data_IF_862808396960
#
_entry.id   IF_862808396960
#
_cell.length_a   1.000
_cell.length_b   1.000
_cell.length_c   1.000
_cell.angle_alpha   90.00
_cell.angle_beta   90.00
_cell.angle_gamma   90.00
#
_symmetry.space_group_name_H-M   'P 1'
#
loop_
_entity.id
_entity.type
_entity.pdbx_description
1 polymer ?
#
# COMPACT_ATOMS: atom_id res chain seq x y z
N UNK A 1 -2.34 2.70 -11.98
CA UNK A 1 -2.04 3.84 -12.52
C UNK A 1 -2.74 4.85 -11.48
N UNK A 2 -2.27 4.93 -9.93
CA UNK A 2 -2.34 6.21 -9.26
C UNK A 2 -1.06 6.83 -8.99
N UNK A 3 -0.17 6.40 -10.20
CA UNK A 3 0.78 7.78 -10.04
C UNK A 3 0.60 8.84 -10.75
N UNK A 4 1.03 9.89 -10.05
CA UNK A 4 0.59 11.41 -10.53
C UNK A 4 -0.96 12.37 -10.16
N UNK A 5 -1.26 10.97 -9.09
CA UNK A 5 -1.97 11.93 -8.21
C UNK A 5 -2.02 12.71 -7.46
N UNK A 6 -0.54 12.63 -7.03
CA UNK A 6 0.29 13.23 -6.16
C UNK A 6 1.78 13.25 -6.36
N UNK A 7 2.42 14.87 -6.59
CA UNK A 7 4.00 14.61 -7.44
C UNK A 7 4.77 13.31 -6.39
N UNK A 8 5.58 12.68 -7.62
CA UNK A 8 6.00 11.72 -7.29
C UNK A 8 7.22 11.74 -6.73
N UNK A 9 7.74 13.34 -6.27
CA UNK A 9 8.92 13.91 -5.90
C UNK A 9 8.44 14.44 -4.18
N UNK A 10 7.16 14.37 -3.97
CA UNK A 10 6.55 14.70 -2.29
C UNK A 10 7.56 13.96 -1.56
N UNK A 11 7.65 14.38 -0.83
CA UNK A 11 8.57 13.88 0.57
C UNK A 11 7.81 12.80 1.30
N UNK A 12 5.95 12.75 1.77
CA UNK A 12 5.47 11.34 1.74
C UNK A 12 5.46 10.41 0.73
N UNK A 13 5.91 10.50 -0.51
CA UNK A 13 6.14 9.45 -1.68
C UNK A 13 7.01 8.40 -1.47
N UNK A 14 6.69 7.14 -0.96
CA UNK A 14 6.96 6.15 0.06
C UNK A 14 7.13 4.96 -1.37
N UNK A 15 7.04 5.61 -2.28
CA UNK A 15 7.61 4.60 -3.94
C UNK A 15 8.70 3.60 -4.32
N UNK A 16 10.16 4.57 -3.79
CA UNK A 16 11.48 4.04 -3.79
C UNK A 16 11.28 2.66 -2.71
N UNK A 17 10.66 2.71 -1.32
CA UNK A 17 11.12 2.18 -0.37
C UNK A 17 9.50 1.63 -0.03
N UNK A 18 8.72 0.81 -1.11
CA UNK A 18 7.84 -0.06 -0.71
C UNK A 18 7.72 -1.30 -0.04
N UNK A 19 8.64 -2.34 -0.45
CA UNK A 19 8.93 -3.44 0.39
C UNK A 19 8.78 -2.90 1.82
N UNK A 20 9.47 -1.78 2.44
CA UNK A 20 9.77 -1.50 3.54
C UNK A 20 8.26 -0.93 4.13
N UNK A 21 7.37 0.03 3.34
CA UNK A 21 6.37 0.31 3.67
C UNK A 21 5.38 -0.51 4.17
N UNK A 22 5.15 -1.60 3.25
CA UNK A 22 4.62 -2.94 3.75
C UNK A 22 4.88 -3.82 4.24
N UNK A 23 5.96 -4.13 4.93
CA UNK A 23 6.46 -4.89 5.57
C UNK A 23 5.90 -4.22 7.30
N UNK A 24 6.67 -2.80 7.39
CA UNK A 24 6.23 -2.59 8.37
C UNK A 24 5.13 -1.41 8.77
N UNK A 25 4.02 -1.24 8.11
CA UNK A 25 2.91 -0.73 8.36
C UNK A 25 1.78 -1.78 9.34
N UNK A 26 1.66 -1.06 9.81
CA UNK A 26 0.49 -1.61 11.01
C UNK A 26 -0.81 -1.44 10.50
N UNK A 27 -1.01 -0.20 9.87
CA UNK A 27 -2.51 -0.11 8.81
C UNK A 27 -1.88 0.58 7.79
N UNK A 28 -2.54 0.53 7.13
CA UNK A 28 -2.87 0.69 5.34
C UNK A 28 -4.24 1.00 4.64
N UNK A 29 -4.34 2.26 4.54
CA UNK A 29 -5.75 2.83 3.79
C UNK A 29 -5.20 2.15 2.55
N UNK A 30 -6.57 1.84 1.51
CA UNK A 30 -6.46 1.41 0.03
C UNK A 30 -7.85 2.24 -0.32
N UNK A 31 -7.44 2.97 -1.18
CA UNK A 31 -7.86 4.23 -1.84
C UNK A 31 -8.04 3.87 -3.11
N UNK A 32 -9.55 3.28 -3.88
CA UNK A 32 -9.88 3.27 -5.37
C UNK A 32 -9.20 2.02 -5.98
N UNK A 33 -8.08 1.19 -5.13
CA UNK A 33 -7.74 0.13 -5.46
C UNK A 33 -8.46 -1.48 -4.75
N UNK A 34 -7.85 -2.75 -5.26
CA UNK A 34 -8.30 -3.93 -5.30
C UNK A 34 -7.25 -4.61 -4.39
N UNK A 35 -7.35 -5.17 -3.41
CA UNK A 35 -6.34 -6.76 -2.69
C UNK A 35 -6.17 -7.81 -3.78
N UNK A 36 -5.85 -7.71 -4.95
CA UNK A 36 -5.42 -8.46 -5.90
C UNK A 36 -3.91 -9.00 -5.62
N UNK A 37 -3.40 -9.75 -6.99
CA UNK A 37 -2.26 -10.36 -7.04
C UNK A 37 -1.46 -9.54 -7.01
N UNK A 38 -1.39 -8.16 -7.58
CA UNK A 38 -0.33 -7.15 -7.46
C UNK A 38 -0.12 -6.26 -5.90
N UNK A 39 -0.78 -6.58 -5.07
CA UNK A 39 -0.97 -6.55 -3.97
C UNK A 39 -0.79 -7.89 -2.98
N UNK A 40 -0.46 -8.82 -4.08
CA UNK A 40 0.18 -10.11 -3.00
C UNK A 40 -1.12 -10.64 -2.22
N UNK A 41 -2.29 -10.27 -2.41
CA UNK A 41 -3.32 -10.19 -1.67
C UNK A 41 -3.50 -9.55 -0.19
N UNK A 42 -2.74 -8.84 0.04
CA UNK A 42 -2.42 -8.07 1.85
C UNK A 42 -1.94 -9.14 2.53
N UNK A 43 -0.90 -10.38 2.27
CA UNK A 43 -0.27 -11.62 2.79
C UNK A 43 0.95 -11.89 2.99
N UNK A 44 1.29 -12.53 4.19
CA UNK A 44 3.24 -12.31 4.03
C UNK A 44 3.65 -12.96 2.97
N UNK A 45 5.10 -12.83 2.99
CA UNK A 45 5.70 -12.37 4.05
C UNK A 45 6.13 -11.23 3.67
N UNK A 46 5.22 -10.33 2.29
CA UNK A 46 4.83 -8.61 1.58
C UNK A 46 4.52 -7.77 2.13
N UNK A 47 3.70 -8.17 3.36
CA UNK A 47 2.79 -7.21 4.22
C UNK A 47 3.36 -7.94 6.22
N UNK A 48 2.88 -7.00 6.71
CA UNK A 48 3.21 -7.54 7.97
C UNK A 48 1.86 -8.05 8.51
N UNK A 49 2.16 -9.36 9.59
CA UNK A 49 1.15 -10.52 9.64
C UNK A 49 0.09 -9.91 10.48
N UNK A 50 0.13 -8.69 11.10
CA UNK A 50 -1.18 -8.21 12.01
C UNK A 50 -1.63 -7.06 10.90
N UNK A 51 -1.46 -6.47 9.74
CA UNK A 51 -1.60 -5.38 9.06
C UNK A 51 -3.18 -5.19 9.37
N UNK A 52 -3.61 -4.22 9.36
CA UNK A 52 -5.03 -3.50 9.59
C UNK A 52 -5.28 -2.90 7.89
N UNK A 53 -6.44 -3.37 7.06
CA UNK A 53 -6.63 -2.59 5.81
C UNK A 53 -8.06 -1.93 5.87
N UNK A 54 -8.02 -0.70 5.84
CA UNK A 54 -9.00 0.20 5.68
C UNK A 54 -9.21 0.28 4.03
N UNK A 55 -10.41 -0.66 3.61
CA UNK A 55 -10.77 -0.33 1.88
C UNK A 55 -11.78 0.35 1.92
N UNK A 56 -11.67 1.89 1.00
CA UNK A 56 -12.36 2.83 0.48
C UNK A 56 -12.99 2.35 -1.05
N UNK A 57 -13.98 1.73 -1.47
CA UNK A 57 -14.27 1.56 -2.31
C UNK A 57 -15.96 2.05 -2.89
N UNK A 58 -16.28 1.38 -3.83
CA UNK A 58 -17.87 1.85 -4.07
C UNK A 58 -18.66 0.88 -4.01
#
# INVERSE_FOLDING_TARGET
>A
MGKGVVPDQDEHCVSSARTHALLHSDVILLLGARLNWMLHFGRPPRFQNNVKVIQVNR
#
